data_IF_135938343720
#
_entry.id   IF_135938343720
#
_cell.length_a   1.000
_cell.length_b   1.000
_cell.length_c   1.000
_cell.angle_alpha   90.00
_cell.angle_beta   90.00
_cell.angle_gamma   90.00
#
_symmetry.space_group_name_H-M   'P 1'
#
loop_
_entity.id
_entity.type
_entity.pdbx_description
1 polymer ?
#
# COMPACT_ATOMS: atom_id res chain seq x y z
N UNK A 1 -13.21 -35.75 -32.49
CA UNK A 1 -13.62 -34.62 -32.16
C UNK A 1 -13.61 -34.30 -30.89
N UNK A 2 -12.11 -34.75 -30.13
CA UNK A 2 -11.87 -34.11 -29.06
C UNK A 2 -12.02 -32.58 -28.62
N UNK A 3 -12.97 -32.37 -27.35
CA UNK A 3 -13.26 -30.96 -27.09
C UNK A 3 -11.87 -31.07 -25.63
N UNK A 4 -11.12 -30.21 -26.12
CA UNK A 4 -10.02 -29.55 -25.30
C UNK A 4 -10.88 -28.82 -24.37
N UNK A 5 -11.11 -29.67 -22.78
CA UNK A 5 -11.54 -28.82 -21.79
C UNK A 5 -10.32 -27.61 -21.51
N UNK A 6 -10.93 -26.06 -21.70
CA UNK A 6 -10.06 -24.98 -21.77
C UNK A 6 -10.32 -24.72 -19.89
N UNK A 7 -9.03 -25.14 -19.24
CA UNK A 7 -8.64 -25.32 -17.76
C UNK A 7 -9.05 -23.74 -17.67
N UNK A 8 -10.41 -23.63 -17.10
CA UNK A 8 -10.53 -22.23 -16.12
C UNK A 8 -9.88 -22.05 -15.19
N UNK A 9 -9.09 -21.07 -14.25
CA UNK A 9 -8.84 -21.16 -13.35
C UNK A 9 -9.78 -21.22 -12.52
N UNK A 10 -9.51 -21.82 -11.37
CA UNK A 10 -10.93 -21.82 -10.33
C UNK A 10 -10.44 -20.50 -9.35
N UNK A 11 -11.77 -19.98 -9.21
CA UNK A 11 -11.77 -18.80 -8.57
C UNK A 11 -11.12 -19.18 -7.23
N UNK A 12 -10.35 -18.33 -6.51
CA UNK A 12 -9.50 -18.26 -5.22
C UNK A 12 -11.02 -18.04 -4.69
N UNK A 13 -11.00 -18.61 -3.24
CA UNK A 13 -12.13 -18.48 -2.52
C UNK A 13 -12.21 -16.51 -2.08
N UNK A 14 -13.31 -15.43 -2.69
CA UNK A 14 -13.41 -14.56 -1.81
C UNK A 14 -13.44 -14.74 -0.29
N UNK A 15 -13.07 -13.89 0.03
CA UNK A 15 -12.97 -13.92 1.87
C UNK A 15 -14.42 -13.83 2.32
N UNK A 16 -15.22 -14.88 2.74
CA UNK A 16 -16.15 -14.80 3.08
C UNK A 16 -16.03 -14.10 4.07
N UNK A 17 -17.14 -13.04 4.25
CA UNK A 17 -17.52 -11.91 5.22
C UNK A 17 -17.31 -12.24 6.90
N UNK A 18 -16.14 -12.10 7.77
CA UNK A 18 -16.00 -12.21 9.43
C UNK A 18 -17.32 -12.50 9.78
N UNK A 19 -17.65 -13.48 10.46
CA UNK A 19 -18.94 -13.57 11.53
C UNK A 19 -18.72 -12.39 12.33
N UNK A 20 -19.89 -11.62 12.40
CA UNK A 20 -19.24 -11.04 13.61
C UNK A 20 -19.92 -11.31 15.10
N UNK A 21 -18.71 -11.37 15.72
CA UNK A 21 -18.70 -12.25 17.03
C UNK A 21 -19.38 -11.04 17.99
N UNK A 22 -20.20 -11.46 18.61
CA UNK A 22 -20.84 -10.31 19.99
C UNK A 22 -20.23 -10.84 21.06
N UNK A 23 -19.17 -10.54 21.03
CA UNK A 23 -18.26 -11.07 22.56
C UNK A 23 -17.41 -9.48 22.71
N UNK A 24 -17.62 -8.48 22.68
CA UNK A 24 -17.06 -7.17 23.00
C UNK A 24 -17.57 -7.49 24.77
N UNK A 25 -16.41 -8.14 25.49
CA UNK A 25 -15.92 -8.19 26.77
C UNK A 25 -15.47 -6.55 27.40
N UNK A 26 -15.54 -6.03 28.46
CA UNK A 26 -15.57 -4.32 28.95
C UNK A 26 -14.30 -4.36 28.14
N UNK A 27 -14.38 -2.81 26.96
CA UNK A 27 -12.94 -2.38 27.33
C UNK A 27 -12.20 -1.98 28.03
N UNK A 28 -11.27 -2.11 28.36
CA UNK A 28 -10.13 -2.10 29.13
C UNK A 28 -9.34 -0.69 28.50
N UNK A 29 -9.62 0.46 29.12
CA UNK A 29 -9.28 1.90 28.87
C UNK A 29 -8.07 2.29 29.26
N UNK A 30 -7.36 1.80 27.91
CA UNK A 30 -6.36 1.79 27.75
C UNK A 30 -6.09 2.38 26.03
N UNK A 31 -5.15 3.63 26.24
CA UNK A 31 -5.34 3.89 24.34
C UNK A 31 -3.55 2.87 24.14
N UNK A 32 -4.29 2.20 22.75
CA UNK A 32 -2.91 1.45 22.65
C UNK A 32 -2.11 2.28 22.76
N UNK A 33 -1.03 0.92 22.53
CA UNK A 33 0.27 1.64 22.68
C UNK A 33 0.81 2.08 21.52
N UNK A 34 1.58 3.22 21.04
CA UNK A 34 1.95 3.83 19.91
C UNK A 34 2.87 3.05 19.26
N UNK A 35 3.14 2.09 18.18
CA UNK A 35 3.13 1.50 17.73
C UNK A 35 4.61 2.01 16.90
N UNK A 36 4.54 3.01 16.48
CA UNK A 36 5.22 3.97 15.67
C UNK A 36 6.45 4.28 16.94
N UNK A 37 6.11 4.76 17.88
CA UNK A 37 7.47 5.16 18.87
C UNK A 37 7.64 3.75 19.18
N UNK A 38 7.20 2.81 19.97
CA UNK A 38 8.20 1.25 20.02
C UNK A 38 8.86 0.97 18.71
N UNK A 39 8.92 1.15 17.14
CA UNK A 39 9.21 0.85 15.96
C UNK A 39 10.42 1.60 16.10
N UNK A 40 10.05 2.56 16.26
CA UNK A 40 11.82 4.01 16.58
C UNK A 40 12.93 3.19 17.29
N UNK A 41 12.18 3.12 18.37
CA UNK A 41 12.72 2.42 19.40
C UNK A 41 13.82 1.19 19.40
N UNK A 42 13.08 0.20 18.91
CA UNK A 42 13.67 -0.59 18.51
C UNK A 42 14.84 -0.46 17.28
N UNK A 43 14.21 0.15 16.02
CA UNK A 43 15.34 0.96 15.43
C UNK A 43 16.66 1.30 15.89
N UNK A 44 16.12 2.41 16.22
CA UNK A 44 17.52 3.32 17.16
C UNK A 44 18.25 1.83 18.10
N UNK A 45 17.98 1.10 18.79
CA UNK A 45 18.64 0.31 19.49
C UNK A 45 18.82 -1.19 18.89
N UNK A 46 18.61 -1.44 17.48
CA UNK A 46 19.55 -2.54 16.75
C UNK A 46 20.22 -1.32 16.24
N UNK A 47 20.23 0.12 15.78
CA UNK A 47 21.62 0.34 15.16
C UNK A 47 22.67 0.85 16.23
N UNK A 48 22.41 1.02 17.53
CA UNK A 48 22.93 0.90 18.81
C UNK A 48 23.57 -0.20 18.58
N UNK A 49 23.35 -1.17 18.49
CA UNK A 49 23.81 -2.85 19.26
C UNK A 49 24.81 -2.46 17.28
N UNK A 50 24.27 -2.45 16.46
CA UNK A 50 24.93 -3.04 15.55
C UNK A 50 27.05 -1.73 15.58
N UNK A 51 26.87 -1.05 15.98
CA UNK A 51 27.41 0.14 15.98
C UNK A 51 28.64 -0.83 17.36
N UNK A 52 28.16 -0.96 18.55
CA UNK A 52 28.40 -1.43 19.57
C UNK A 52 29.48 -2.90 19.08
N UNK A 53 28.69 -3.76 18.25
CA UNK A 53 29.63 -4.71 18.03
C UNK A 53 30.70 -4.44 17.25
N UNK A 54 30.31 -3.72 16.41
CA UNK A 54 31.78 -2.95 15.26
C UNK A 54 32.54 -2.21 16.31
N UNK A 55 32.55 -1.74 17.43
CA UNK A 55 33.28 -1.45 17.95
C UNK A 55 34.17 -2.02 18.93
N UNK A 56 33.72 -3.34 19.55
CA UNK A 56 33.93 -4.11 19.69
C UNK A 56 35.24 -4.92 19.09
N UNK A 57 34.71 -5.47 17.36
CA UNK A 57 35.58 -6.06 16.86
C UNK A 57 36.61 -5.29 16.63
N UNK A 58 36.64 -3.82 16.55
CA UNK A 58 38.09 -3.18 16.54
C UNK A 58 39.05 -3.29 17.53
N UNK A 59 38.28 -3.09 18.98
CA UNK A 59 38.68 -2.93 20.45
C UNK A 59 39.74 -4.69 20.36
N UNK A 60 38.82 -5.06 20.10
CA UNK A 60 39.67 -6.63 20.19
C UNK A 60 40.32 -7.17 18.93
N UNK A 61 40.46 -6.39 18.18
CA UNK A 61 41.37 -6.81 17.14
C UNK A 61 42.77 -5.73 17.52
N UNK A 62 42.81 -4.46 17.86
CA UNK A 62 43.59 -3.92 18.44
C UNK A 62 43.28 -2.96 20.00
N UNK A 63 43.95 -3.86 20.63
CA UNK A 63 43.94 -3.24 22.61
C UNK A 63 45.18 -2.07 22.21
N UNK A 64 44.25 -0.50 22.35
CA UNK A 64 45.14 0.36 23.01
C UNK A 64 45.18 0.54 24.52
N UNK A 65 46.65 0.82 25.10
CA UNK A 65 47.22 0.99 25.92
C UNK A 65 45.64 2.03 26.73
N UNK A 66 45.44 1.17 28.16
CA UNK A 66 44.66 2.42 28.66
C UNK A 66 43.35 2.08 28.56
N UNK A 67 42.89 1.36 27.19
CA UNK A 67 41.65 0.50 26.91
C UNK A 67 41.21 -1.21 26.80
N UNK A 68 42.23 -1.86 28.05
CA UNK A 68 41.98 -3.50 28.09
C UNK A 68 40.43 -3.74 28.72
N UNK A 69 40.11 -2.91 29.27
CA UNK A 69 39.06 -3.34 29.83
C UNK A 69 37.56 -2.73 28.64
N UNK A 70 37.90 -2.28 27.77
CA UNK A 70 36.84 -2.02 26.77
C UNK A 70 36.22 -2.77 26.09
N UNK A 71 36.78 -4.13 25.71
CA UNK A 71 36.01 -5.48 25.44
C UNK A 71 34.51 -5.53 26.42
N UNK A 72 35.05 -5.74 27.67
CA UNK A 72 34.43 -6.17 28.83
C UNK A 72 33.22 -5.28 28.73
N UNK A 73 33.51 -3.64 28.99
CA UNK A 73 32.39 -2.94 29.02
C UNK A 73 31.41 -2.74 27.39
N UNK A 74 31.89 -3.34 26.54
CA UNK A 74 31.26 -3.29 25.21
C UNK A 74 30.08 -4.50 25.28
N UNK A 75 31.12 -6.02 25.82
CA UNK A 75 30.11 -7.06 26.29
C UNK A 75 28.84 -6.64 26.93
N UNK A 76 28.67 -5.79 28.06
CA UNK A 76 27.89 -5.49 29.10
C UNK A 76 27.08 -4.90 28.07
N UNK A 77 27.58 -3.91 27.48
CA UNK A 77 26.94 -2.99 27.03
C UNK A 77 25.53 -3.85 25.32
N UNK A 78 26.45 -4.97 24.62
CA UNK A 78 25.47 -5.30 24.00
C UNK A 78 24.84 -6.51 25.18
N UNK A 79 24.68 -7.01 25.84
CA UNK A 79 24.44 -8.14 26.85
C UNK A 79 22.61 -7.20 27.24
N UNK A 80 22.74 -6.21 27.61
CA UNK A 80 22.08 -4.85 28.11
C UNK A 80 20.73 -4.75 27.08
N UNK A 81 21.74 -4.55 25.85
CA UNK A 81 20.66 -4.21 24.46
C UNK A 81 20.09 -5.35 23.85
N UNK A 82 20.55 -6.48 24.36
CA UNK A 82 19.34 -7.80 23.53
C UNK A 82 18.30 -7.72 25.06
N UNK A 83 18.97 -7.29 26.29
CA UNK A 83 17.96 -7.64 27.25
C UNK A 83 16.52 -6.77 26.68
N UNK A 84 17.18 -5.11 26.44
CA UNK A 84 15.89 -4.17 26.45
C UNK A 84 15.35 -4.78 24.54
N UNK A 85 16.06 -5.08 23.75
CA UNK A 85 15.37 -5.54 22.17
C UNK A 85 14.24 -6.87 22.49
N UNK A 86 14.61 -7.92 24.06
CA UNK A 86 13.24 -8.63 24.31
C UNK A 86 12.24 -7.76 24.79
N UNK A 87 12.65 -6.86 25.78
CA UNK A 87 11.26 -5.89 26.30
C UNK A 87 10.90 -5.55 25.64
N UNK A 88 11.33 -4.49 24.47
CA UNK A 88 10.18 -3.98 23.69
C UNK A 88 9.89 -5.48 22.56
N UNK A 89 10.16 -6.48 21.84
CA UNK A 89 9.39 -7.26 21.07
C UNK A 89 8.61 -7.23 21.56
N UNK A 90 8.05 -8.13 22.97
CA UNK A 90 7.27 -8.37 23.87
C UNK A 90 6.01 -7.04 23.86
N UNK A 91 6.13 -6.04 23.35
CA UNK A 91 5.34 -4.73 23.43
C UNK A 91 4.95 -4.57 21.66
N UNK A 92 5.72 -4.94 20.81
CA UNK A 92 5.22 -5.07 19.78
C UNK A 92 4.43 -5.85 19.39
N UNK A 93 3.31 -5.35 19.00
CA UNK A 93 1.86 -6.08 18.01
C UNK A 93 1.99 -6.24 17.02
N UNK A 94 2.89 -5.97 15.61
CA UNK A 94 2.93 -5.93 14.76
C UNK A 94 3.50 -7.54 13.70
N UNK A 95 2.11 -8.06 12.82
CA UNK A 95 2.95 -9.28 12.25
C UNK A 95 3.70 -9.01 10.82
N UNK A 96 4.40 -10.06 10.68
CA UNK A 96 5.36 -9.82 9.46
C UNK A 96 4.97 -11.41 8.78
N UNK A 97 4.63 -11.34 7.56
CA UNK A 97 4.44 -12.62 6.88
C UNK A 97 5.65 -13.48 6.85
N UNK A 98 5.47 -14.43 6.76
CA UNK A 98 6.94 -15.66 6.74
C UNK A 98 7.98 -15.66 5.66
N UNK A 99 7.37 -15.45 4.90
CA UNK A 99 8.17 -14.82 3.48
C UNK A 99 9.01 -14.30 3.02
N UNK A 100 8.54 -12.40 3.63
CA UNK A 100 9.06 -11.70 4.00
C UNK A 100 10.46 -12.15 5.03
N UNK A 101 10.08 -12.82 6.46
CA UNK A 101 11.64 -13.48 6.88
C UNK A 101 12.41 -14.39 6.08
N UNK A 102 11.81 -15.14 4.63
CA UNK A 102 12.60 -16.09 4.37
C UNK A 102 13.46 -15.15 3.02
N UNK A 103 13.03 -13.91 2.99
CA UNK A 103 13.42 -13.08 2.02
C UNK A 103 14.63 -12.46 2.59
N UNK A 104 14.39 -12.31 3.78
CA UNK A 104 15.51 -11.73 4.87
C UNK A 104 16.64 -12.75 4.80
N UNK A 105 16.38 -13.93 4.74
CA UNK A 105 17.29 -15.06 5.48
C UNK A 105 18.15 -15.14 4.16
N UNK A 106 17.41 -14.95 2.75
CA UNK A 106 18.33 -15.39 1.36
C UNK A 106 18.62 -14.43 0.81
N UNK A 107 18.93 -13.01 1.81
CA UNK A 107 19.47 -11.53 1.07
C UNK A 107 18.86 -11.01 0.34
N UNK A 108 17.35 -11.40 0.37
CA UNK A 108 16.45 -10.55 -0.89
C UNK A 108 16.14 -9.21 -0.39
N UNK A 109 15.87 -8.57 -0.71
CA UNK A 109 15.18 -7.30 -0.91
C UNK A 109 13.59 -7.71 -0.02
N UNK A 110 13.03 -7.57 0.82
CA UNK A 110 11.71 -7.96 1.18
C UNK A 110 10.64 -6.49 0.61
N UNK A 111 10.77 -5.86 -0.11
CA UNK A 111 9.85 -5.19 -0.29
C UNK A 111 9.19 -5.66 -2.17
N UNK A 112 10.09 -6.91 -2.44
CA UNK A 112 9.61 -7.75 -3.72
C UNK A 112 8.47 -8.19 -3.27
N UNK A 113 8.31 -8.41 -2.00
CA UNK A 113 7.02 -9.49 -1.60
C UNK A 113 5.62 -8.20 -1.77
N UNK A 114 5.96 -6.87 -1.06
CA UNK A 114 5.17 -6.02 -1.04
C UNK A 114 4.36 -5.80 -2.17
N UNK A 115 5.22 -5.49 -3.13
CA UNK A 115 5.11 -4.69 -4.50
C UNK A 115 4.53 -6.01 -5.28
N UNK A 116 5.21 -7.05 -5.10
CA UNK A 116 4.11 -8.43 -5.76
C UNK A 116 2.53 -8.73 -5.41
N UNK A 117 1.95 -8.51 -4.08
CA UNK A 117 1.00 -8.50 -3.39
C UNK A 117 0.53 -7.32 -3.77
N UNK A 118 0.65 -6.31 -3.67
CA UNK A 118 -0.14 -5.34 -4.74
C UNK A 118 -0.03 -5.11 -6.17
N UNK A 119 0.50 -5.03 -6.69
CA UNK A 119 0.17 -5.89 -8.17
C UNK A 119 -0.67 -6.79 -8.31
N UNK A 120 -0.36 -7.55 -7.60
CA UNK A 120 -1.36 -8.69 -7.91
C UNK A 120 -2.78 -8.72 -7.58
N UNK A 121 -3.15 -8.21 -5.98
CA UNK A 121 -4.17 -7.44 -5.90
C UNK A 121 -5.05 -6.41 -6.48
N UNK A 122 -3.97 -5.36 -6.76
CA UNK A 122 -4.51 -4.94 -8.32
C UNK A 122 -5.30 -5.03 -9.30
N UNK A 123 -4.33 -6.19 -9.73
CA UNK A 123 -5.05 -6.98 -10.99
C UNK A 123 -5.89 -7.68 -10.80
N UNK A 124 -5.96 -8.14 -9.84
CA UNK A 124 -7.28 -9.35 -9.40
C UNK A 124 -8.82 -8.61 -9.00
N UNK A 125 -8.56 -7.06 -8.29
CA UNK A 125 -9.33 -6.49 -8.26
C UNK A 125 -10.02 -6.11 -9.95
N UNK A 126 -9.40 -5.28 -10.28
CA UNK A 126 -9.50 -4.99 -12.02
C UNK A 126 -9.84 -6.30 -12.43
N UNK A 127 -9.60 -7.13 -12.62
CA UNK A 127 -9.65 -8.42 -13.30
C UNK A 127 -11.40 -9.28 -12.89
N UNK A 128 -12.03 -8.76 -11.89
CA UNK A 128 -12.93 -8.69 -10.93
C UNK A 128 -13.94 -8.15 -11.46
N UNK A 129 -14.32 -6.42 -11.05
CA UNK A 129 -14.39 -5.60 -11.38
C UNK A 129 -14.93 -5.59 -13.48
N UNK A 130 -13.71 -6.16 -14.16
CA UNK A 130 -14.30 -6.46 -15.21
C UNK A 130 -15.36 -7.37 -15.77
N UNK A 131 -15.23 -8.17 -14.61
CA UNK A 131 -16.33 -9.31 -14.99
C UNK A 131 -17.45 -9.09 -14.66
N UNK A 132 -17.80 -8.56 -13.51
CA UNK A 132 -18.76 -7.88 -13.37
C UNK A 132 -19.74 -6.96 -13.80
N UNK A 133 -18.47 -5.89 -15.03
CA UNK A 133 -18.81 -4.83 -15.66
C UNK A 133 -19.49 -6.06 -17.05
N UNK A 134 -18.79 -6.74 -17.36
CA UNK A 134 -19.15 -7.48 -18.28
C UNK A 134 -20.14 -8.65 -18.76
N UNK A 135 -20.62 -8.95 -17.81
CA UNK A 135 -21.35 -9.69 -16.93
C UNK A 135 -23.24 -9.14 -16.89
N UNK A 136 -22.63 -7.59 -16.13
CA UNK A 136 -24.19 -6.22 -16.53
C UNK A 136 -24.22 -6.09 -18.11
N UNK A 137 -22.83 -5.99 -18.90
CA UNK A 137 -23.24 -5.52 -20.54
C UNK A 137 -23.95 -6.42 -21.17
N UNK A 138 -23.66 -7.72 -21.16
CA UNK A 138 -24.73 -8.96 -21.26
C UNK A 138 -25.77 -9.06 -20.85
N UNK A 139 -26.10 -8.57 -19.51
CA UNK A 139 -27.49 -8.49 -19.01
C UNK A 139 -28.02 -7.77 -19.76
N UNK A 140 -27.90 -6.75 -20.22
CA UNK A 140 -28.56 -5.46 -20.35
C UNK A 140 -28.82 -5.99 -22.09
N UNK A 141 -27.69 -6.21 -22.70
CA UNK A 141 -27.89 -6.56 -23.80
C UNK A 141 -28.99 -7.77 -24.34
N UNK A 142 -28.81 -8.90 -23.72
CA UNK A 142 -30.19 -10.05 -23.57
C UNK A 142 -31.43 -9.53 -22.68
N UNK A 143 -31.49 -8.25 -22.02
CA UNK A 143 -32.89 -7.51 -21.80
C UNK A 143 -33.15 -6.77 -22.68
N UNK A 144 -32.61 -6.14 -23.56
CA UNK A 144 -33.19 -5.54 -24.97
C UNK A 144 -33.36 -6.26 -26.03
N UNK A 145 -32.73 -7.41 -26.65
CA UNK A 145 -33.06 -8.16 -27.04
C UNK A 145 -34.63 -9.14 -27.03
N UNK A 146 -34.60 -9.80 -25.76
CA UNK A 146 -35.86 -10.29 -25.35
C UNK A 146 -36.88 -9.11 -25.37
N UNK A 147 -36.68 -7.89 -25.14
CA UNK A 147 -38.04 -6.83 -24.97
C UNK A 147 -38.47 -6.29 -26.41
N UNK A 148 -37.30 -6.60 -27.47
CA UNK A 148 -37.68 -6.31 -29.04
C UNK A 148 -38.47 -7.66 -29.79
N UNK A 149 -37.81 -8.88 -29.03
CA UNK A 149 -38.24 -10.31 -29.85
C UNK A 149 -39.48 -10.86 -29.00
N UNK A 150 -39.86 -10.11 -28.25
CA UNK A 150 -40.81 -11.25 -27.58
C UNK A 150 -41.40 -9.90 -26.47
N UNK A 151 -42.10 -9.26 -27.36
CA UNK A 151 -42.65 -7.52 -26.24
C UNK A 151 -44.13 -8.34 -25.22
N UNK A 152 -44.53 -9.44 -25.63
CA UNK A 152 -45.76 -10.20 -24.73
C UNK A 152 -45.41 -10.63 -23.26
N UNK A 153 -44.19 -10.59 -23.12
CA UNK A 153 -43.75 -11.88 -21.86
C UNK A 153 -43.05 -10.37 -21.39
N UNK A 154 -43.55 -10.42 -19.83
CA UNK A 154 -43.23 -9.56 -19.13
C UNK A 154 -41.61 -9.83 -18.45
N UNK A 155 -40.91 -8.96 -18.37
CA UNK A 155 -39.13 -9.05 -17.80
C UNK A 155 -38.90 -9.00 -16.43
N UNK A 156 -38.44 -10.21 -15.56
CA UNK A 156 -38.26 -10.11 -14.62
C UNK A 156 -37.50 -8.29 -13.93
N UNK A 157 -38.29 -7.73 -13.00
CA UNK A 157 -37.41 -7.03 -12.32
C UNK A 157 -36.11 -6.80 -11.56
N UNK A 158 -35.24 -6.13 -11.94
CA UNK A 158 -33.74 -6.46 -11.06
C UNK A 158 -33.89 -6.33 -9.70
N UNK A 159 -33.74 -7.44 -9.36
CA UNK A 159 -33.55 -7.58 -7.53
C UNK A 159 -32.22 -6.89 -6.94
N UNK A 160 -31.24 -6.42 -7.89
CA UNK A 160 -29.79 -5.66 -7.37
C UNK A 160 -29.59 -4.03 -8.33
N UNK A 161 -29.89 -2.97 -8.25
CA UNK A 161 -29.31 -2.15 -9.27
C UNK A 161 -27.86 -1.85 -8.59
N UNK A 162 -26.87 -1.71 -9.80
CA UNK A 162 -25.51 -1.06 -9.67
C UNK A 162 -25.40 0.45 -8.75
N UNK A 163 -24.90 0.12 -7.38
CA UNK A 163 -25.07 1.39 -7.08
C UNK A 163 -24.37 2.54 -7.69
N UNK A 164 -25.15 3.80 -8.40
CA UNK A 164 -25.04 4.68 -9.36
C UNK A 164 -23.91 4.99 -8.36
N UNK A 165 -22.51 5.07 -8.91
CA UNK A 165 -21.86 6.13 -8.38
C UNK A 165 -22.19 7.67 -8.48
N UNK A 166 -22.18 8.25 -7.54
CA UNK A 166 -22.51 9.60 -7.76
C UNK A 166 -21.64 10.78 -8.60
N UNK A 167 -20.97 10.50 -9.25
CA UNK A 167 -20.10 11.44 -10.06
C UNK A 167 -20.40 11.52 -11.51
N UNK A 168 -21.73 11.19 -11.95
CA UNK A 168 -22.29 11.33 -13.27
C UNK A 168 -23.22 12.47 -13.52
N UNK A 169 -23.57 13.43 -12.67
CA UNK A 169 -24.47 14.21 -12.66
C UNK A 169 -24.24 15.73 -12.34
N UNK A 170 -23.39 15.93 -13.59
CA UNK A 170 -23.25 17.72 -13.37
C UNK A 170 -21.82 17.90 -14.45
N UNK A 171 -21.52 17.76 -15.87
CA UNK A 171 -21.31 18.10 -16.84
C UNK A 171 -21.86 18.71 -18.03
N UNK A 172 -21.95 19.64 -18.19
CA UNK A 172 -22.39 20.16 -19.36
C UNK A 172 -22.03 19.76 -20.85
N UNK A 173 -23.22 19.36 -21.57
CA UNK A 173 -22.47 18.85 -22.81
C UNK A 173 -21.49 20.30 -24.34
N UNK A 174 -20.19 20.53 -24.34
CA UNK A 174 -19.84 21.07 -25.18
C UNK A 174 -19.31 20.02 -25.91
N UNK A 175 -20.03 20.40 -27.32
CA UNK A 175 -19.57 19.47 -28.55
C UNK A 175 -18.22 19.51 -28.91
N UNK A 176 -17.74 18.89 -29.05
CA UNK A 176 -16.37 18.60 -29.36
C UNK A 176 -15.26 17.12 -29.31
N UNK A 177 -15.09 16.54 -30.26
CA UNK A 177 -14.28 15.68 -31.04
C UNK A 177 -13.48 14.50 -29.65
N UNK A 178 -13.90 13.41 -30.16
CA UNK A 178 -13.41 12.28 -29.54
C UNK A 178 -11.48 12.11 -30.43
N UNK A 179 -10.75 12.45 -29.33
CA UNK A 179 -9.72 11.63 -29.40
C UNK A 179 -9.61 10.83 -28.24
N UNK A 180 -8.79 9.56 -27.97
CA UNK A 180 -7.79 9.18 -27.09
C UNK A 180 -7.69 9.51 -26.02
N UNK A 181 -8.33 8.57 -25.31
CA UNK A 181 -7.66 8.59 -23.82
C UNK A 181 -6.21 9.08 -23.49
N UNK A 182 -6.15 9.77 -22.44
CA UNK A 182 -4.50 10.50 -22.16
C UNK A 182 -5.35 10.53 -20.48
N UNK A 183 -4.67 10.16 -19.73
CA UNK A 183 -4.64 10.26 -18.03
C UNK A 183 -4.12 12.13 -17.94
N UNK A 184 -5.35 12.58 -17.63
CA UNK A 184 -4.34 14.60 -17.05
C UNK A 184 -4.19 14.41 -15.92
N UNK A 185 -3.06 14.39 -14.97
CA UNK A 185 -1.94 14.64 -13.84
C UNK A 185 -2.30 16.04 -13.79
N UNK A 186 -2.96 16.55 -12.62
CA UNK A 186 -3.13 17.76 -12.21
C UNK A 186 -1.78 17.79 -11.33
N UNK A 187 -0.64 18.64 -12.15
CA UNK A 187 0.23 19.21 -11.50
C UNK A 187 -0.02 20.40 -10.76
N UNK A 188 -0.24 20.36 -9.37
CA UNK A 188 -0.50 21.51 -8.37
C UNK A 188 1.23 22.23 -8.36
N UNK A 189 1.53 23.77 -8.73
CA UNK A 189 2.10 24.39 -9.08
C UNK A 189 1.71 25.33 -8.31
N UNK A 190 2.31 25.70 -7.12
CA UNK A 190 2.08 26.71 -5.90
C UNK A 190 2.69 27.80 -6.55
N UNK A 191 2.44 29.10 -6.01
CA UNK A 191 2.84 30.36 -5.69
C UNK A 191 4.05 31.14 -7.05
N UNK A 192 3.87 32.25 -7.59
CA UNK A 192 4.31 33.20 -7.74
C UNK A 192 3.71 34.23 -8.36
N UNK A 193 3.79 35.77 -7.95
CA UNK A 193 2.44 36.67 -8.14
C UNK A 193 2.70 37.54 -9.42
N UNK A 194 1.51 38.74 -9.51
CA UNK A 194 1.34 39.35 -10.89
C UNK A 194 2.34 40.04 -11.49
N UNK A 195 2.12 40.44 -12.27
CA UNK A 195 3.10 41.41 -13.00
C UNK A 195 2.87 43.02 -13.28
N UNK A 196 3.50 43.36 -13.66
CA UNK A 196 2.53 45.00 -14.16
C UNK A 196 4.37 45.36 -14.80
N UNK A 197 3.71 45.75 -16.39
CA UNK A 197 4.34 47.11 -17.34
C UNK A 197 5.39 47.55 -17.56
N UNK A 198 5.71 47.09 -18.86
CA UNK A 198 6.14 48.21 -20.03
C UNK A 198 7.24 49.08 -20.02
N UNK A 199 7.60 49.40 -21.00
CA UNK A 199 8.06 50.69 -21.68
C UNK A 199 9.65 50.84 -21.10
N UNK A 200 10.55 50.01 -22.61
CA UNK A 200 11.23 51.20 -23.09
C UNK A 200 12.45 52.13 -23.03
N UNK A 201 14.10 51.89 -23.38
CA UNK A 201 14.63 53.16 -23.43
C UNK A 201 15.60 53.37 -22.32
N UNK A 202 17.47 53.22 -22.93
CA UNK A 202 18.07 53.97 -23.03
C UNK A 202 19.29 53.51 -21.44
N UNK A 203 20.42 53.45 -22.04
CA UNK A 203 21.90 53.38 -21.35
C UNK A 203 22.33 54.29 -20.22
N UNK A 204 23.64 54.06 -19.72
CA UNK A 204 24.72 54.94 -18.88
C UNK A 204 24.96 54.76 -17.73
N UNK A 205 25.68 53.95 -17.13
CA UNK A 205 27.10 54.46 -16.92
C UNK A 205 26.98 55.35 -15.56
N UNK A 206 28.03 54.55 -14.39
CA UNK A 206 28.83 55.38 -13.97
C UNK A 206 28.09 56.09 -12.39
N UNK A 207 28.76 56.01 -10.88
CA UNK A 207 29.93 55.43 -10.24
C UNK A 207 29.60 55.36 -8.89
#
# INVERSE_FOLDING_TARGET
>A
MSLDHQHLPSPAPTPSAAPSNPAAGPAMTGAPPDQAAIRTAVENQLLQLSQDLYEMEISAGHVKENRETAVADYLKNINKAFINLSNLAAQMTDSVPHQIVENVDRYKNPHVYTRQTITRATGENQYALGRVLGLESFRRQLHDAISSDFPEIPLPERRHQPIKTSQEEDAPREEGSIMANGYSVKIEDDARPDGQNGRSIVNGMSS
#
